data_IF_100734138768
#
_entry.id   IF_100734138768
#
_cell.length_a   1.000
_cell.length_b   1.000
_cell.length_c   1.000
_cell.angle_alpha   90.00
_cell.angle_beta   90.00
_cell.angle_gamma   90.00
#
_symmetry.space_group_name_H-M   'P 1'
#
loop_
_entity.id
_entity.type
_entity.pdbx_description
1 polymer ?
#
# COMPACT_ATOMS: atom_id res chain seq x y z
N UNK A 1 17.36 -29.68 -2.17
CA UNK A 1 17.98 -28.97 -1.60
C UNK A 1 17.37 -26.82 -1.73
N UNK A 2 16.57 -26.44 -0.55
CA UNK A 2 16.51 -25.59 -0.67
C UNK A 2 17.34 -24.59 0.17
N UNK A 3 17.95 -23.91 -0.62
CA UNK A 3 18.98 -22.91 -0.32
C UNK A 3 18.42 -21.62 0.78
N UNK A 4 18.58 -21.80 2.06
CA UNK A 4 17.98 -20.59 3.03
C UNK A 4 18.24 -19.23 2.23
N UNK A 5 17.07 -18.86 1.68
CA UNK A 5 17.05 -17.21 0.79
C UNK A 5 17.20 -16.46 2.32
N UNK A 6 18.87 -16.55 2.28
CA UNK A 6 19.22 -14.69 3.31
C UNK A 6 17.96 -13.33 2.66
N UNK A 7 17.51 -13.27 3.99
CA UNK A 7 17.46 -11.78 3.79
C UNK A 7 17.90 -10.69 3.69
N UNK A 8 17.36 -9.77 2.24
CA UNK A 8 18.54 -8.70 2.32
C UNK A 8 17.64 -7.52 2.64
N UNK A 9 17.98 -6.73 3.18
CA UNK A 9 17.71 -5.17 3.63
C UNK A 9 16.61 -4.45 2.51
N UNK A 10 16.69 -4.92 1.43
CA UNK A 10 15.97 -4.67 0.22
C UNK A 10 14.14 -5.32 0.31
N UNK A 11 14.27 -6.88 0.76
CA UNK A 11 13.41 -7.52 0.81
C UNK A 11 13.18 -6.76 2.28
N UNK A 12 13.47 -6.31 3.43
CA UNK A 12 12.74 -5.88 4.82
C UNK A 12 12.07 -4.53 4.40
N UNK A 13 12.56 -3.66 3.59
CA UNK A 13 11.74 -2.62 2.82
C UNK A 13 10.68 -2.52 1.83
N UNK A 14 10.68 -3.87 1.24
CA UNK A 14 9.47 -4.38 0.36
C UNK A 14 8.55 -4.72 1.04
N UNK A 15 8.90 -5.26 2.30
CA UNK A 15 7.97 -5.88 3.04
C UNK A 15 7.24 -4.75 4.06
N UNK A 16 8.17 -4.02 4.37
CA UNK A 16 7.35 -2.70 4.96
C UNK A 16 6.26 -2.22 4.20
N UNK A 17 6.64 -2.26 2.83
CA UNK A 17 5.49 -1.27 2.00
C UNK A 17 4.28 -2.46 1.84
N UNK A 18 4.50 -3.16 1.54
CA UNK A 18 3.05 -4.51 1.22
C UNK A 18 2.62 -5.00 2.36
N UNK A 19 2.65 -4.37 3.60
CA UNK A 19 1.89 -4.36 4.21
C UNK A 19 0.43 -3.33 5.12
N UNK A 20 -0.47 -3.96 5.23
CA UNK A 20 -1.18 -3.07 5.61
C UNK A 20 -1.01 -2.32 6.27
N UNK A 21 -1.35 -0.77 6.18
CA UNK A 21 -1.22 0.16 7.49
C UNK A 21 -2.03 -0.11 8.78
N UNK A 22 -3.13 -0.93 8.03
CA UNK A 22 -4.29 -1.18 9.05
C UNK A 22 -5.44 -2.75 8.11
N UNK A 23 -5.34 -3.26 9.65
CA UNK A 23 -6.72 -4.55 9.03
C UNK A 23 -7.61 -4.53 10.18
N UNK A 24 -9.26 -4.72 9.62
CA UNK A 24 -10.19 -4.53 10.45
C UNK A 24 -11.41 -5.64 9.87
N UNK A 25 -11.90 -6.13 10.68
CA UNK A 25 -13.01 -6.91 10.21
C UNK A 25 -14.74 -5.48 10.43
N UNK A 26 -15.07 -5.52 9.23
CA UNK A 26 -16.49 -4.20 9.51
C UNK A 26 -17.33 -5.57 9.34
N UNK A 27 -18.20 -5.06 10.76
CA UNK A 27 -19.52 -6.09 11.06
C UNK A 27 -21.00 -5.08 11.15
N UNK A 28 -21.66 -5.02 9.88
CA UNK A 28 -22.94 -4.35 9.70
C UNK A 28 -23.62 -5.56 10.29
N UNK A 29 -24.91 -5.22 10.62
CA UNK A 29 -25.89 -5.80 10.96
C UNK A 29 -26.30 -7.08 9.60
N UNK A 30 -26.15 -6.75 8.25
CA UNK A 30 -26.42 -6.95 6.81
C UNK A 30 -25.29 -8.09 6.15
N UNK A 31 -24.42 -7.31 6.76
CA UNK A 31 -23.03 -7.78 6.01
C UNK A 31 -21.63 -8.00 6.49
N UNK A 32 -21.06 -9.02 6.75
CA UNK A 32 -19.39 -8.48 7.34
C UNK A 32 -18.37 -8.52 6.17
N UNK A 33 -17.39 -7.63 6.10
CA UNK A 33 -16.21 -7.04 5.15
C UNK A 33 -14.99 -7.52 6.30
N UNK A 34 -14.27 -7.86 5.58
CA UNK A 34 -12.49 -8.00 5.80
C UNK A 34 -12.35 -6.60 5.56
N UNK A 35 -11.89 -5.69 5.94
CA UNK A 35 -10.89 -4.45 5.04
C UNK A 35 -9.76 -4.03 5.00
N UNK A 36 -8.34 -4.27 4.74
CA UNK A 36 -7.28 -3.58 4.81
C UNK A 36 -7.08 -2.21 4.27
N UNK A 37 -6.38 -1.93 4.65
CA UNK A 37 -5.95 -0.13 4.33
C UNK A 37 -4.35 -0.22 3.95
N UNK A 38 -3.80 -0.10 2.76
CA UNK A 38 -2.68 -0.25 2.50
C UNK A 38 -1.97 1.29 2.31
N UNK A 39 -0.58 1.69 2.58
CA UNK A 39 -0.18 2.94 1.74
C UNK A 39 0.20 2.75 0.77
N UNK A 40 -0.34 3.69 -0.23
CA UNK A 40 0.45 3.50 -1.95
C UNK A 40 1.40 4.71 -2.10
N UNK A 41 2.60 3.75 -2.78
CA UNK A 41 3.78 4.57 -1.90
C UNK A 41 4.66 5.07 -3.53
N UNK A 42 5.19 5.80 -3.58
CA UNK A 42 6.16 6.20 -5.28
C UNK A 42 6.98 5.04 -5.20
N UNK A 43 6.76 3.95 -6.00
CA UNK A 43 7.18 2.83 -6.24
C UNK A 43 8.61 3.07 -7.68
N UNK A 44 7.74 3.98 -8.33
CA UNK A 44 8.82 4.03 -9.51
C UNK A 44 9.18 5.75 -9.95
N UNK A 45 9.35 5.92 -10.40
CA UNK A 45 9.70 7.52 -11.30
C UNK A 45 8.86 8.34 -12.09
N UNK A 46 8.46 7.32 -12.64
CA UNK A 46 7.24 7.44 -13.19
C UNK A 46 5.55 8.18 -12.42
N UNK A 47 5.36 7.66 -11.42
CA UNK A 47 4.35 8.01 -9.81
C UNK A 47 4.54 9.27 -9.68
N UNK A 48 6.10 9.29 -9.13
CA UNK A 48 6.73 10.57 -8.82
C UNK A 48 6.17 12.28 -9.99
N UNK A 49 6.77 11.67 -11.49
CA UNK A 49 6.70 13.00 -12.10
C UNK A 49 4.97 13.16 -12.70
N UNK A 50 4.47 12.47 -12.59
CA UNK A 50 2.70 12.29 -12.55
C UNK A 50 2.31 13.45 -11.96
N UNK A 51 2.54 12.49 -10.34
CA UNK A 51 1.48 13.04 -9.33
C UNK A 51 2.17 14.46 -8.61
N UNK A 52 3.73 14.86 -9.53
CA UNK A 52 4.13 16.12 -8.98
C UNK A 52 3.35 17.49 -9.74
N UNK A 53 3.08 16.72 -11.12
CA UNK A 53 2.70 17.87 -12.55
C UNK A 53 0.70 17.68 -12.31
N UNK A 54 0.31 16.67 -12.18
CA UNK A 54 -0.96 16.65 -12.31
C UNK A 54 -1.82 17.59 -11.89
N UNK A 55 -2.62 17.99 -12.38
CA UNK A 55 -3.79 19.17 -11.72
C UNK A 55 -4.32 18.33 -10.38
N UNK A 56 -5.03 17.25 -10.77
CA UNK A 56 -5.61 16.15 -9.53
C UNK A 56 -4.92 15.83 -8.74
N UNK A 57 -3.97 15.45 -8.73
CA UNK A 57 -3.06 15.28 -7.66
C UNK A 57 -3.22 15.50 -6.44
N UNK A 58 -3.59 15.41 -4.95
CA UNK A 58 -4.12 15.64 -3.58
C UNK A 58 -2.40 15.65 -3.56
N UNK A 59 -1.44 15.36 -3.76
CA UNK A 59 0.32 15.53 -3.19
C UNK A 59 0.71 15.45 -4.07
N UNK A 60 1.31 17.10 -4.10
CA UNK A 60 2.31 17.28 -5.78
C UNK A 60 3.85 17.42 -5.41
N UNK A 61 4.00 17.09 -3.77
CA UNK A 61 5.79 16.60 -3.33
C UNK A 61 6.10 15.39 -3.19
N UNK A 62 5.37 14.35 -3.44
CA UNK A 62 6.20 13.24 -3.35
C UNK A 62 7.45 12.95 -3.64
N UNK A 63 8.71 12.40 -2.81
CA UNK A 63 9.75 11.84 -3.34
C UNK A 63 9.74 10.03 -3.89
N UNK A 64 10.57 9.16 -4.17
CA UNK A 64 10.55 8.07 -4.51
C UNK A 64 10.11 7.10 -3.21
N UNK A 65 9.35 6.29 -2.84
CA UNK A 65 9.68 5.86 -1.13
C UNK A 65 8.34 6.57 -0.63
N UNK A 66 8.00 7.64 -0.59
CA UNK A 66 7.10 8.45 -0.12
C UNK A 66 5.23 8.13 0.03
N UNK A 67 4.62 8.21 1.05
CA UNK A 67 3.28 7.97 0.85
C UNK A 67 2.46 8.65 -0.16
N UNK A 68 2.09 8.14 -0.99
CA UNK A 68 1.08 9.10 -1.77
C UNK A 68 -0.32 9.59 -1.82
N UNK A 69 -0.76 8.14 -1.82
CA UNK A 69 -2.47 7.82 -1.46
C UNK A 69 -2.39 6.85 -0.28
N UNK A 70 -4.06 6.64 -0.05
CA UNK A 70 -4.39 5.35 0.37
C UNK A 70 -5.50 4.52 -0.43
N UNK A 71 -5.15 3.09 -0.24
CA UNK A 71 -6.40 2.09 -0.96
C UNK A 71 -6.35 1.13 0.03
N UNK A 72 -7.78 1.25 0.05
CA UNK A 72 -8.40 0.23 0.60
C UNK A 72 -9.33 -0.83 -0.09
N UNK A 73 -8.69 -2.32 0.26
CA UNK A 73 -9.01 -3.69 0.04
C UNK A 73 -10.53 -4.12 0.74
N UNK A 74 -11.29 -4.17 0.41
CA UNK A 74 -12.75 -4.91 1.01
C UNK A 74 -13.33 -5.76 0.43
N UNK A 75 -13.50 -6.96 1.39
CA UNK A 75 -13.73 -8.15 0.36
C UNK A 75 -15.22 -8.84 1.59
N UNK A 76 -16.33 -9.22 1.09
CA UNK A 76 -17.39 -9.71 2.14
C UNK A 76 -16.56 -10.93 2.74
N UNK A 77 -17.14 -11.68 4.08
CA UNK A 77 -16.24 -12.93 4.55
C UNK A 77 -17.24 -13.81 5.07
N UNK A 78 -18.55 -13.56 4.65
CA UNK A 78 -19.58 -14.68 4.46
C UNK A 78 -19.50 -15.04 3.39
#
# INVERSE_FOLDING_TARGET
MVLPRILKKSDFRRWKLNRPTRTQAIMSPEERYFQAIYADCAVSKACVNCHNTHLLSPKRDPSPGDVMEGMIISFPVD
#
